data_IF_433756082445
#
_entry.id   IF_433756082445
#
_cell.length_a   1.000
_cell.length_b   1.000
_cell.length_c   1.000
_cell.angle_alpha   90.00
_cell.angle_beta   90.00
_cell.angle_gamma   90.00
#
_symmetry.space_group_name_H-M   'P 1'
#
loop_
_entity.id
_entity.type
_entity.pdbx_description
1 polymer ?
#
# COMPACT_ATOMS: atom_id res chain seq x y z
N UNK A 1 39.47 38.95 4.50
CA UNK A 1 39.24 40.27 3.78
C UNK A 1 40.28 41.52 4.14
N UNK A 2 40.66 41.89 3.21
CA UNK A 2 41.91 42.87 3.20
C UNK A 2 41.16 44.30 3.68
N UNK A 3 42.24 45.15 4.43
CA UNK A 3 41.70 46.98 4.82
C UNK A 3 41.69 47.72 3.25
N UNK A 4 40.62 48.26 2.65
CA UNK A 4 40.19 49.02 2.33
C UNK A 4 41.60 49.94 1.67
N UNK A 5 42.21 50.58 3.47
CA UNK A 5 43.06 52.13 3.10
C UNK A 5 44.20 51.20 3.60
N UNK A 6 44.82 50.44 4.20
CA UNK A 6 45.84 50.14 4.84
C UNK A 6 46.67 47.82 4.22
N UNK A 7 45.60 47.47 3.24
CA UNK A 7 45.72 46.25 2.37
C UNK A 7 46.60 45.29 3.11
N UNK A 8 45.76 45.38 4.55
CA UNK A 8 46.34 44.29 5.23
C UNK A 8 45.18 42.90 5.35
N UNK A 9 45.58 41.91 6.17
CA UNK A 9 44.39 41.10 6.33
C UNK A 9 43.78 41.80 7.97
N UNK A 10 42.41 41.71 7.45
CA UNK A 10 41.55 42.01 8.73
C UNK A 10 40.50 40.92 8.58
N UNK A 11 40.24 40.12 10.57
CA UNK A 11 39.28 39.31 10.73
C UNK A 11 38.27 40.60 11.36
N UNK A 12 37.32 41.06 11.30
CA UNK A 12 36.04 41.62 11.66
C UNK A 12 35.74 42.54 10.93
N UNK A 13 34.72 43.56 11.12
CA UNK A 13 34.07 44.63 10.90
C UNK A 13 35.32 45.81 11.22
N UNK A 14 35.84 46.20 11.45
CA UNK A 14 37.13 46.78 11.97
C UNK A 14 38.91 46.50 11.99
N UNK A 15 39.57 47.59 11.10
CA UNK A 15 40.94 47.36 11.00
C UNK A 15 41.38 47.49 12.24
N UNK A 16 42.15 46.33 13.09
CA UNK A 16 42.75 46.70 14.25
C UNK A 16 44.18 47.23 14.20
N UNK A 17 44.74 47.69 12.86
CA UNK A 17 45.56 48.75 12.91
C UNK A 17 45.36 50.41 11.84
N UNK A 18 44.52 50.21 11.86
CA UNK A 18 44.10 51.67 11.48
C UNK A 18 42.92 52.60 11.38
N UNK A 19 41.78 51.67 12.34
CA UNK A 19 40.50 51.55 13.02
C UNK A 19 39.43 51.85 11.82
N UNK A 20 39.94 51.67 10.77
CA UNK A 20 39.24 51.90 9.31
C UNK A 20 37.93 50.71 9.24
N UNK A 21 36.32 51.09 9.57
CA UNK A 21 35.38 49.91 9.20
C UNK A 21 35.11 49.67 7.75
N UNK A 22 35.36 48.11 8.01
CA UNK A 22 35.22 47.64 6.44
C UNK A 22 33.77 47.38 7.09
N UNK A 23 33.40 47.67 5.49
CA UNK A 23 31.55 47.28 5.20
C UNK A 23 31.50 45.76 4.64
N UNK A 24 31.55 44.31 5.55
CA UNK A 24 30.73 43.24 5.11
C UNK A 24 29.98 43.52 4.75
N UNK A 25 30.21 42.66 3.29
CA UNK A 25 28.96 42.58 2.52
C UNK A 25 27.29 41.76 2.98
N UNK A 26 26.42 42.65 3.37
CA UNK A 26 25.55 42.12 3.84
C UNK A 26 25.38 40.43 3.00
N UNK A 27 25.34 39.56 3.36
CA UNK A 27 24.69 38.42 2.75
C UNK A 27 23.57 38.37 2.32
N UNK A 28 23.32 38.92 1.09
CA UNK A 28 22.10 38.82 0.68
C UNK A 28 21.30 37.60 0.29
N UNK A 29 20.26 37.20 1.51
CA UNK A 29 19.42 36.00 1.60
C UNK A 29 18.66 36.21 0.25
N UNK A 30 18.71 35.66 -0.78
CA UNK A 30 18.02 35.79 -2.42
C UNK A 30 16.43 34.72 -1.52
N UNK A 31 15.58 35.01 -0.87
CA UNK A 31 14.42 34.86 -0.67
C UNK A 31 13.50 34.56 -1.97
N UNK A 32 13.07 33.52 -2.36
CA UNK A 32 12.50 33.06 -3.75
C UNK A 32 11.14 34.03 -4.17
N UNK A 33 10.93 34.39 -4.87
CA UNK A 33 10.06 35.32 -5.55
C UNK A 33 8.65 34.76 -5.23
N UNK A 34 7.74 35.72 -4.63
CA UNK A 34 6.31 34.99 -4.91
C UNK A 34 5.58 34.08 -5.49
N UNK A 35 6.20 34.53 -6.84
CA UNK A 35 5.83 33.68 -8.06
C UNK A 35 6.68 32.22 -8.16
N UNK A 36 7.58 32.17 -7.71
CA UNK A 36 8.44 31.10 -7.67
C UNK A 36 7.76 29.85 -6.16
N UNK A 37 7.21 30.57 -5.19
CA UNK A 37 6.73 30.24 -4.28
C UNK A 37 5.46 29.33 -4.86
N UNK A 38 4.62 30.14 -5.55
CA UNK A 38 2.84 29.67 -6.23
C UNK A 38 3.24 28.81 -6.81
N UNK A 39 4.70 29.19 -7.81
CA UNK A 39 4.59 27.60 -8.76
C UNK A 39 4.84 26.36 -8.02
N UNK A 40 5.85 26.91 -7.02
CA UNK A 40 5.74 25.12 -6.10
C UNK A 40 5.00 24.89 -5.39
N UNK A 41 4.12 25.63 -4.86
CA UNK A 41 2.77 25.58 -4.63
C UNK A 41 1.66 24.37 -4.95
N UNK A 42 1.90 24.93 -6.45
CA UNK A 42 1.06 24.35 -7.55
C UNK A 42 1.72 22.99 -7.51
N UNK A 43 3.25 23.08 -7.92
CA UNK A 43 3.37 21.31 -8.42
C UNK A 43 3.52 20.15 -7.32
N UNK A 44 3.98 21.31 -5.98
CA UNK A 44 3.38 19.89 -4.75
C UNK A 44 2.00 19.35 -4.84
N UNK A 45 0.92 20.28 -4.95
CA UNK A 45 -0.50 20.05 -4.70
C UNK A 45 -0.30 19.05 -6.04
N UNK A 46 -0.24 19.14 -7.43
CA UNK A 46 -0.35 17.97 -8.61
C UNK A 46 0.40 17.16 -8.06
N UNK A 47 1.76 16.82 -7.78
CA UNK A 47 2.40 16.00 -7.19
C UNK A 47 1.55 14.65 -6.09
N UNK A 48 0.98 15.57 -5.10
CA UNK A 48 0.30 14.51 -3.88
C UNK A 48 -1.03 14.19 -4.43
N UNK A 49 -1.61 14.61 -5.45
CA UNK A 49 -2.62 14.52 -6.08
C UNK A 49 -2.36 13.15 -6.97
N UNK A 50 -1.64 13.11 -7.79
CA UNK A 50 -0.88 12.27 -8.49
C UNK A 50 -0.69 11.03 -8.04
N UNK A 51 0.18 11.30 -6.76
CA UNK A 51 0.48 10.06 -5.73
C UNK A 51 -0.78 9.49 -4.62
N UNK A 52 -1.90 10.20 -4.53
CA UNK A 52 -3.33 9.84 -4.21
C UNK A 52 -3.71 8.90 -4.91
N UNK A 53 -3.30 9.14 -6.41
CA UNK A 53 -4.41 8.33 -7.33
C UNK A 53 -3.37 7.11 -7.54
N UNK A 54 -2.21 7.47 -7.14
CA UNK A 54 -1.18 6.54 -7.66
C UNK A 54 -1.00 4.97 -6.65
N UNK A 55 -1.36 5.87 -4.98
CA UNK A 55 -1.36 5.01 -3.95
C UNK A 55 -2.58 3.98 -3.72
N UNK A 56 -3.56 4.21 -4.94
CA UNK A 56 -4.78 3.32 -4.83
C UNK A 56 -4.22 1.76 -5.70
N UNK A 57 -3.73 1.58 -6.42
CA UNK A 57 -2.24 0.78 -7.11
C UNK A 57 -1.53 0.19 -6.45
N UNK A 58 -0.47 1.07 -6.36
CA UNK A 58 0.77 1.23 -5.65
C UNK A 58 0.70 1.13 -4.09
N UNK A 59 1.44 0.00 -3.39
CA UNK A 59 1.31 0.67 -1.64
C UNK A 59 2.48 1.34 -1.34
N UNK A 60 3.63 1.15 -2.18
CA UNK A 60 4.93 2.09 -2.28
C UNK A 60 4.60 3.45 -2.37
N UNK A 61 4.04 3.90 -2.97
CA UNK A 61 4.30 5.48 -3.07
C UNK A 61 3.03 6.33 -2.48
N UNK A 62 2.72 5.32 -0.85
CA UNK A 62 1.30 5.78 0.05
C UNK A 62 2.40 6.77 0.80
N UNK A 63 3.53 6.46 1.59
CA UNK A 63 4.40 7.26 2.35
C UNK A 63 4.29 8.97 1.06
N UNK A 64 4.91 8.29 0.01
CA UNK A 64 5.25 9.60 -0.73
C UNK A 64 4.46 10.77 -0.81
N UNK A 65 2.93 9.92 -0.88
CA UNK A 65 1.47 10.81 -1.19
C UNK A 65 1.62 11.20 -0.11
N UNK A 66 1.47 10.91 1.12
CA UNK A 66 1.09 11.45 2.70
C UNK A 66 2.37 12.93 2.74
N UNK A 67 3.14 12.38 2.51
CA UNK A 67 4.64 13.63 2.84
C UNK A 67 4.28 14.85 1.85
N UNK A 68 4.28 14.63 0.80
CA UNK A 68 3.72 16.04 -0.33
C UNK A 68 2.52 16.55 0.08
N UNK A 69 1.30 15.46 0.53
CA UNK A 69 0.05 16.38 0.36
C UNK A 69 -0.02 17.31 1.71
N UNK A 70 0.97 16.94 2.59
CA UNK A 70 0.86 17.37 4.17
C UNK A 70 1.77 18.65 3.31
N UNK A 71 3.31 18.67 2.95
CA UNK A 71 3.69 19.94 2.83
C UNK A 71 3.12 20.84 1.90
N UNK A 72 2.41 20.39 0.70
CA UNK A 72 1.70 21.52 0.03
C UNK A 72 0.49 21.95 0.37
N UNK A 73 -0.10 21.74 1.10
CA UNK A 73 -0.62 22.53 2.47
C UNK A 73 -0.71 23.42 3.21
N UNK A 74 0.93 22.83 3.47
CA UNK A 74 1.28 23.67 4.79
C UNK A 74 1.87 24.97 4.15
N UNK A 75 2.44 24.84 2.59
CA UNK A 75 2.62 26.02 2.03
C UNK A 75 1.67 26.76 2.12
N UNK A 76 0.84 26.52 1.50
CA UNK A 76 -0.54 27.11 1.00
C UNK A 76 -0.53 27.99 2.16
N UNK A 77 -1.12 27.01 3.48
CA UNK A 77 -1.27 27.44 4.48
C UNK A 77 -0.63 29.41 5.10
N UNK A 78 0.64 28.95 5.28
CA UNK A 78 2.10 29.74 5.27
C UNK A 78 1.89 31.55 4.18
N UNK A 79 1.87 30.72 2.76
CA UNK A 79 2.25 31.80 1.89
C UNK A 79 1.23 32.48 0.93
N UNK A 80 0.16 31.58 1.14
CA UNK A 80 -0.84 32.02 -0.10
C UNK A 80 -2.34 32.64 0.29
N UNK A 81 -2.16 32.39 1.91
CA UNK A 81 -3.36 33.19 2.66
C UNK A 81 -3.77 34.25 2.44
N UNK A 82 -3.02 35.64 2.28
CA UNK A 82 -3.53 36.63 2.22
C UNK A 82 -3.19 37.52 0.72
N UNK A 83 -2.43 37.09 -0.54
CA UNK A 83 -2.56 37.57 -1.88
C UNK A 83 -3.02 37.13 -2.43
N UNK A 84 -3.93 35.83 -2.68
CA UNK A 84 -4.05 35.25 -3.79
C UNK A 84 -5.32 34.47 -3.83
N UNK A 85 -6.61 34.91 -3.36
CA UNK A 85 -7.81 34.02 -2.82
C UNK A 85 -7.86 32.58 -3.55
N UNK A 86 -7.85 33.04 -5.05
CA UNK A 86 -8.49 31.78 -5.91
C UNK A 86 -7.56 30.80 -5.54
N UNK A 87 -5.55 31.59 -6.17
CA UNK A 87 -4.72 30.20 -5.91
C UNK A 87 -4.96 29.65 -4.53
N UNK A 88 -4.98 30.18 -3.70
CA UNK A 88 -4.88 29.80 -2.16
C UNK A 88 -6.29 28.46 -2.52
N UNK A 89 -7.48 28.90 -2.61
CA UNK A 89 -8.31 27.83 -3.03
C UNK A 89 -8.23 27.19 -3.45
N UNK A 90 -7.35 27.02 -5.10
CA UNK A 90 -7.20 25.89 -5.81
C UNK A 90 -6.27 24.98 -5.18
N UNK A 91 -5.09 25.51 -5.00
CA UNK A 91 -4.06 24.48 -4.19
C UNK A 91 -4.55 23.96 -3.20
N UNK A 92 -5.47 24.31 -2.11
CA UNK A 92 -5.82 24.12 -1.30
C UNK A 92 -7.15 22.38 -1.39
N UNK A 93 -7.96 22.89 -2.02
CA UNK A 93 -8.39 21.87 -2.55
C UNK A 93 -7.86 20.97 -3.50
N UNK A 94 -6.96 21.17 -4.18
CA UNK A 94 -6.45 20.22 -5.05
C UNK A 94 -5.41 19.27 -3.46
N UNK A 95 -4.80 19.98 -3.13
CA UNK A 95 -3.75 19.25 -1.74
C UNK A 95 -5.20 18.29 -0.52
N UNK A 96 -6.03 18.82 -0.70
CA UNK A 96 -7.25 18.14 -0.02
C UNK A 96 -7.52 16.96 -0.78
N UNK A 97 -7.61 17.10 -1.78
CA UNK A 97 -8.39 15.77 -2.80
C UNK A 97 -7.12 14.21 -2.72
N UNK A 98 -5.75 15.11 -2.98
CA UNK A 98 -4.51 13.90 -2.96
C UNK A 98 -4.31 13.30 -1.25
N UNK A 99 -4.56 14.32 -0.27
CA UNK A 99 -4.83 13.63 1.32
C UNK A 99 -6.10 12.59 1.30
N UNK A 100 -7.07 13.20 0.99
CA UNK A 100 -8.24 12.10 0.71
C UNK A 100 -7.94 11.02 0.07
N UNK A 101 -7.59 10.81 -1.13
CA UNK A 101 -7.37 9.36 -1.63
C UNK A 101 -6.13 8.99 -1.19
N UNK A 102 -5.03 9.48 -0.64
CA UNK A 102 -4.27 8.88 -0.10
C UNK A 102 -4.62 8.20 1.34
N UNK A 103 -5.53 8.79 1.93
CA UNK A 103 -6.61 8.47 3.15
C UNK A 103 -7.09 7.23 2.69
N UNK A 104 -8.12 7.38 1.74
CA UNK A 104 -9.03 5.61 1.29
C UNK A 104 -7.92 4.45 0.90
N UNK A 105 -6.65 4.91 0.36
CA UNK A 105 -5.72 4.04 0.20
C UNK A 105 -5.05 2.97 1.36
N UNK A 106 -4.57 4.06 2.16
CA UNK A 106 -4.10 3.68 3.42
C UNK A 106 -4.93 3.34 4.12
N UNK A 107 -6.63 3.10 4.44
CA UNK A 107 -7.45 2.44 5.12
C UNK A 107 -7.65 1.05 4.42
N UNK A 108 -7.54 1.08 2.87
CA UNK A 108 -7.50 -0.44 2.42
C UNK A 108 -6.42 -0.88 2.41
N UNK A 109 -5.67 -0.16 2.81
CA UNK A 109 -4.39 -1.25 2.96
C UNK A 109 -4.26 -2.06 4.89
N UNK A 110 -4.37 -1.07 5.42
CA UNK A 110 -4.36 -1.13 6.82
C UNK A 110 -5.64 -2.73 6.77
N UNK A 111 -6.81 -2.56 6.13
CA UNK A 111 -7.91 -3.46 5.73
C UNK A 111 -7.30 -4.87 5.70
N UNK A 112 -6.40 -4.51 4.60
CA UNK A 112 -5.81 -6.08 4.03
C UNK A 112 -4.61 -6.13 4.93
N UNK A 113 -4.03 -5.57 5.24
CA UNK A 113 -2.91 -6.46 6.64
C UNK A 113 -3.61 -6.93 7.60
N UNK A 114 -4.41 -6.22 8.50
CA UNK A 114 -5.39 -6.59 9.49
C UNK A 114 -6.24 -8.20 9.14
N UNK A 115 -6.79 -8.10 7.60
CA UNK A 115 -7.02 -9.72 7.47
C UNK A 115 -6.01 -10.50 7.23
N UNK A 116 -5.18 -10.09 6.60
CA UNK A 116 -3.95 -11.73 6.74
C UNK A 116 -3.48 -11.41 8.20
N UNK A 117 -3.58 -10.90 8.86
CA UNK A 117 -3.15 -11.39 10.14
C UNK A 117 -4.07 -12.24 10.87
N UNK A 118 -5.30 -12.19 10.52
CA UNK A 118 -6.76 -12.49 11.19
C UNK A 118 -6.57 -13.76 10.24
N UNK A 119 -6.58 -14.12 9.11
CA UNK A 119 -6.79 -15.30 8.09
C UNK A 119 -7.00 -16.44 8.93
N UNK A 120 -5.61 -16.68 9.18
CA UNK A 120 -5.17 -17.95 9.79
C UNK A 120 -6.06 -18.36 11.06
N UNK A 121 -6.42 -17.54 11.97
CA UNK A 121 -7.40 -18.14 12.88
C UNK A 121 -8.38 -18.27 12.35
N UNK A 122 -9.36 -17.35 11.96
CA UNK A 122 -10.43 -17.41 10.94
C UNK A 122 -9.80 -18.68 10.19
N UNK A 123 -9.75 -19.12 9.74
CA UNK A 123 -10.18 -20.33 8.46
C UNK A 123 -9.60 -21.94 9.64
N UNK A 124 -8.70 -21.96 10.87
CA UNK A 124 -8.37 -22.45 11.45
C UNK A 124 -9.19 -23.07 12.40
N UNK A 125 -10.55 -22.29 12.49
CA UNK A 125 -11.70 -22.38 13.13
C UNK A 125 -12.53 -23.02 12.34
N UNK A 126 -12.93 -22.72 11.13
CA UNK A 126 -13.78 -22.71 9.80
C UNK A 126 -13.21 -24.50 9.73
N UNK A 127 -12.10 -24.24 9.34
CA UNK A 127 -11.34 -25.24 8.37
C UNK A 127 -10.75 -26.73 9.46
N UNK A 128 -10.43 -26.49 10.07
CA UNK A 128 -9.86 -27.98 11.28
C UNK A 128 -8.46 -28.32 11.03
N UNK A 129 -7.84 -27.29 10.20
CA UNK A 129 -6.77 -28.50 9.58
C UNK A 129 -5.19 -28.30 9.47
N UNK A 130 -5.23 -27.93 10.84
CA UNK A 130 -3.82 -27.08 11.41
C UNK A 130 -3.01 -25.77 10.48
N UNK A 131 -4.07 -24.58 10.47
CA UNK A 131 -3.29 -23.52 9.43
C UNK A 131 -2.20 -22.89 10.10
N UNK A 132 -1.04 -22.83 9.63
CA UNK A 132 -0.04 -22.23 10.37
C UNK A 132 -0.53 -21.19 11.59
N UNK A 133 -0.10 -20.46 12.07
CA UNK A 133 -0.27 -19.49 13.28
C UNK A 133 0.27 -18.29 13.19
N UNK A 134 0.55 -18.17 11.55
CA UNK A 134 0.79 -16.58 11.13
C UNK A 134 0.09 -15.68 10.41
N UNK A 135 0.67 -14.90 9.85
CA UNK A 135 0.17 -13.40 8.93
C UNK A 135 0.28 -14.27 7.64
N UNK A 136 -0.68 -14.41 7.04
CA UNK A 136 -0.46 -14.32 5.34
C UNK A 136 0.47 -14.00 4.97
N UNK A 137 1.54 -14.39 3.65
CA UNK A 137 2.94 -14.11 3.00
C UNK A 137 2.16 -13.09 1.79
N UNK A 138 0.96 -13.86 1.04
CA UNK A 138 0.56 -13.36 -0.27
C UNK A 138 -1.26 -12.92 0.41
N UNK A 139 -2.10 -11.96 -0.57
CA UNK A 139 -3.32 -11.37 -1.09
C UNK A 139 -3.41 -11.09 -2.19
N UNK A 140 -4.50 -11.49 -2.28
CA UNK A 140 -5.02 -11.37 -3.68
C UNK A 140 -6.60 -11.21 -3.57
N UNK A 141 -6.89 -10.19 -3.66
CA UNK A 141 -8.81 -10.18 -3.85
C UNK A 141 -8.80 -10.15 -5.56
N UNK A 142 -9.47 -11.05 -6.31
CA UNK A 142 -10.33 -11.34 -7.41
C UNK A 142 -11.35 -10.97 -7.41
N UNK A 143 -11.43 -10.11 -8.62
CA UNK A 143 -13.49 -10.22 -9.00
C UNK A 143 -13.65 -10.71 -10.26
N UNK A 144 -13.72 -11.90 -10.56
CA UNK A 144 -13.86 -12.47 -11.49
C UNK A 144 -14.69 -11.84 -12.73
N UNK A 145 -14.08 -11.27 -13.28
CA UNK A 145 -14.73 -10.32 -14.31
C UNK A 145 -15.81 -10.96 -15.31
N UNK A 146 -16.08 -12.29 -15.53
CA UNK A 146 -16.90 -12.48 -16.42
C UNK A 146 -17.73 -13.80 -15.07
N UNK A 147 -17.62 -14.52 -13.90
CA UNK A 147 -18.51 -15.04 -13.13
C UNK A 147 -19.01 -14.80 -12.08
N UNK A 148 -18.78 -13.07 -11.83
CA UNK A 148 -19.97 -13.01 -10.63
C UNK A 148 -19.49 -13.54 -9.21
N UNK A 149 -18.03 -13.44 -9.25
CA UNK A 149 -17.63 -13.89 -7.48
C UNK A 149 -16.53 -12.91 -7.44
N UNK A 150 -16.49 -12.70 -5.97
CA UNK A 150 -15.33 -12.18 -5.23
C UNK A 150 -14.42 -13.32 -4.91
N UNK A 151 -13.20 -13.71 -5.37
CA UNK A 151 -12.38 -14.64 -4.78
C UNK A 151 -11.40 -13.75 -3.88
N UNK A 152 -10.90 -14.37 -2.69
CA UNK A 152 -9.79 -13.93 -1.73
C UNK A 152 -9.13 -15.01 -1.25
N UNK A 153 -7.68 -14.73 -2.15
CA UNK A 153 -6.72 -15.88 -2.26
C UNK A 153 -5.83 -15.43 -0.49
N UNK A 154 -5.00 -16.10 -0.32
CA UNK A 154 -4.29 -15.91 0.99
C UNK A 154 -3.54 -17.17 1.16
N UNK A 155 -1.83 -16.57 0.90
CA UNK A 155 -0.83 -17.72 0.46
C UNK A 155 -0.26 -17.97 1.98
N UNK A 156 0.79 -18.97 2.52
CA UNK A 156 1.56 -19.21 3.39
C UNK A 156 2.57 -20.19 2.68
N UNK A 157 3.45 -19.99 3.48
CA UNK A 157 4.89 -21.10 3.30
C UNK A 157 4.94 -22.04 4.66
N UNK A 158 5.30 -23.05 4.15
CA UNK A 158 4.83 -24.23 5.43
C UNK A 158 6.32 -25.08 6.01
N UNK A 159 6.33 -25.48 6.73
CA UNK A 159 7.04 -26.68 7.42
C UNK A 159 6.64 -27.67 6.86
N UNK A 160 7.81 -28.80 6.40
CA UNK A 160 7.46 -29.80 5.99
C UNK A 160 6.52 -30.69 6.97
N UNK A 161 6.41 -30.67 8.78
CA UNK A 161 5.66 -30.89 9.40
C UNK A 161 4.19 -30.07 9.62
N UNK A 162 4.42 -28.77 8.90
CA UNK A 162 2.84 -28.30 8.85
C UNK A 162 1.72 -28.80 7.70
N UNK A 163 2.99 -28.92 6.32
CA UNK A 163 2.08 -29.66 5.43
C UNK A 163 1.54 -31.20 5.73
N UNK A 164 2.61 -32.09 6.44
CA UNK A 164 2.34 -32.98 7.00
C UNK A 164 0.68 -33.13 7.60
N UNK A 165 0.52 -32.47 8.30
CA UNK A 165 -0.64 -32.01 9.53
C UNK A 165 -1.87 -31.82 8.18
N UNK A 166 -1.81 -31.00 7.65
CA UNK A 166 -2.62 -30.36 6.73
C UNK A 166 -3.06 -31.44 5.67
N UNK A 167 -2.34 -32.46 5.14
CA UNK A 167 -2.32 -33.05 4.34
C UNK A 167 -3.50 -34.17 5.13
N UNK A 168 -2.72 -35.01 6.68
CA UNK A 168 -3.67 -35.76 7.20
C UNK A 168 -5.22 -35.16 7.71
N UNK A 169 -5.08 -34.64 8.01
CA UNK A 169 -6.62 -33.62 7.93
C UNK A 169 -7.56 -33.24 7.37
N UNK A 170 -6.76 -33.39 6.09
CA UNK A 170 -7.92 -32.49 4.67
C UNK A 170 -8.59 -34.12 4.23
N UNK A 171 -9.78 -33.59 3.32
CA UNK A 171 -10.48 -34.77 1.83
C UNK A 171 -9.78 -33.94 0.89
N UNK A 172 -8.60 -34.33 0.31
CA UNK A 172 -8.14 -34.00 -1.01
C UNK A 172 -9.44 -34.67 -2.24
N UNK A 173 -9.28 -33.98 -3.21
CA UNK A 173 -9.97 -34.34 -4.45
C UNK A 173 -9.23 -34.88 -5.61
N UNK A 174 -9.74 -35.95 -5.99
CA UNK A 174 -9.16 -36.93 -6.17
C UNK A 174 -9.12 -36.79 -8.14
N UNK A 175 -9.84 -36.17 -8.32
CA UNK A 175 -9.83 -35.52 -9.67
C UNK A 175 -9.94 -34.43 -10.25
N UNK A 176 -9.98 -33.96 -11.23
CA UNK A 176 -10.03 -32.80 -12.00
C UNK A 176 -11.38 -32.08 -11.79
N UNK A 177 -12.08 -31.14 -11.19
CA UNK A 177 -13.11 -30.16 -10.81
C UNK A 177 -13.44 -29.32 -11.51
N UNK A 178 -14.39 -28.79 -12.07
CA UNK A 178 -15.00 -27.93 -12.77
C UNK A 178 -14.18 -26.29 -11.84
N UNK A 179 -14.39 -26.30 -10.34
CA UNK A 179 -13.64 -25.33 -10.11
C UNK A 179 -12.34 -24.88 -10.28
N UNK A 180 -11.59 -26.16 -10.63
CA UNK A 180 -10.46 -25.63 -11.32
C UNK A 180 -9.87 -25.01 -12.44
N UNK A 181 -10.68 -25.49 -13.33
CA UNK A 181 -10.75 -24.29 -14.29
C UNK A 181 -11.43 -23.32 -14.38
N UNK A 182 -12.62 -22.83 -13.14
CA UNK A 182 -12.91 -21.26 -13.12
C UNK A 182 -11.64 -20.69 -12.13
N UNK A 183 -10.92 -21.15 -11.17
CA UNK A 183 -9.73 -20.49 -10.45
C UNK A 183 -8.38 -20.41 -11.82
N UNK A 184 -8.33 -20.88 -12.30
CA UNK A 184 -6.66 -21.43 -13.18
C UNK A 184 -6.71 -21.30 -14.75
N UNK A 185 -6.35 -20.85 -15.16
CA UNK A 185 -5.72 -20.14 -16.53
C UNK A 185 -4.23 -20.45 -16.90
N UNK A 186 -3.42 -20.41 -15.78
CA UNK A 186 -2.39 -22.12 -15.95
C UNK A 186 -2.10 -23.10 -15.06
N UNK A 187 -0.75 -23.57 -15.24
CA UNK A 187 -0.55 -24.97 -14.63
C UNK A 187 -0.91 -25.61 -13.65
N UNK A 188 -1.64 -26.75 -13.19
CA UNK A 188 -1.93 -27.44 -12.68
C UNK A 188 -1.69 -28.30 -11.21
N UNK A 189 -0.44 -27.42 -10.24
CA UNK A 189 0.00 -28.10 -9.60
C UNK A 189 -0.31 -28.47 -8.26
N UNK A 190 -0.26 -29.58 -7.55
CA UNK A 190 -0.66 -29.51 -6.36
C UNK A 190 -2.07 -30.42 -5.99
N UNK A 191 -2.09 -30.11 -4.63
CA UNK A 191 -3.55 -31.37 -4.12
C UNK A 191 -4.53 -30.28 -3.88
N UNK A 192 -5.96 -30.46 -3.92
CA UNK A 192 -7.51 -29.46 -3.80
C UNK A 192 -8.03 -30.31 -3.08
N UNK A 193 -8.79 -29.01 -2.07
CA UNK A 193 -10.07 -29.71 -1.81
C UNK A 193 -10.93 -28.45 -1.60
N UNK A 194 -12.20 -28.75 -1.31
CA UNK A 194 -13.38 -27.54 -1.46
C UNK A 194 -14.40 -28.17 -0.07
N UNK A 195 -14.29 -26.80 0.88
CA UNK A 195 -14.98 -26.79 2.01
C UNK A 195 -16.35 -26.39 1.45
N UNK A 196 -17.03 -26.63 1.34
CA UNK A 196 -18.82 -26.34 1.65
C UNK A 196 -19.43 -24.92 2.69
N UNK A 197 -19.30 -24.02 2.82
CA UNK A 197 -19.24 -23.25 3.65
C UNK A 197 -20.51 -23.21 4.42
N UNK A 198 -22.03 -24.02 3.20
CA UNK A 198 -23.21 -23.82 3.88
C UNK A 198 -23.59 -24.99 4.71
N UNK A 199 -23.25 -26.08 4.16
CA UNK A 199 -22.96 -27.47 4.71
C UNK A 199 -22.01 -28.12 5.74
N UNK A 200 -21.17 -26.92 6.36
CA UNK A 200 -20.15 -27.16 6.64
C UNK A 200 -19.78 -28.36 6.72
N UNK A 201 -18.80 -29.17 5.61
CA UNK A 201 -18.69 -30.31 4.64
C UNK A 201 -17.57 -30.22 3.74
N UNK A 202 -16.67 -31.08 3.60
CA UNK A 202 -15.44 -31.40 2.93
C UNK A 202 -16.39 -31.93 1.89
N UNK A 203 -16.06 -31.34 0.32
CA UNK A 203 -16.52 -31.96 -0.81
C UNK A 203 -17.36 -30.48 -1.80
N UNK A 204 -17.41 -30.86 -3.05
CA UNK A 204 -17.88 -30.15 -4.00
C UNK A 204 -19.35 -29.79 -3.91
N UNK A 205 -19.74 -28.57 -3.57
CA UNK A 205 -21.17 -27.99 -3.43
C UNK A 205 -21.58 -28.32 -5.19
N UNK A 206 -23.09 -28.75 -5.02
CA UNK A 206 -23.80 -29.50 -6.26
C UNK A 206 -24.11 -28.17 -7.01
N UNK A 207 -23.91 -26.71 -6.43
CA UNK A 207 -23.85 -25.44 -7.75
C UNK A 207 -22.95 -24.42 -7.33
N UNK A 208 -21.78 -24.69 -7.37
CA UNK A 208 -21.00 -23.77 -6.65
C UNK A 208 -20.39 -22.24 -6.84
N UNK A 209 -21.24 -22.17 -8.17
CA UNK A 209 -21.90 -20.64 -8.73
C UNK A 209 -22.79 -20.18 -7.86
N UNK A 210 -23.77 -20.60 -6.55
CA UNK A 210 -24.69 -20.25 -5.88
C UNK A 210 -24.03 -19.87 -4.44
N UNK A 211 -23.05 -20.88 -4.01
CA UNK A 211 -22.77 -21.15 -2.61
C UNK A 211 -21.68 -20.08 -2.64
N UNK A 212 -21.50 -19.83 -0.99
CA UNK A 212 -19.74 -19.73 -0.80
C UNK A 212 -19.41 -20.85 -0.20
N UNK A 213 -17.80 -20.75 -0.52
CA UNK A 213 -17.31 -22.30 -0.13
C UNK A 213 -15.77 -21.57 -0.15
N UNK A 214 -14.79 -22.42 0.68
CA UNK A 214 -13.38 -22.36 0.58
C UNK A 214 -12.80 -23.61 -0.04
N UNK A 215 -11.90 -22.90 -1.13
CA UNK A 215 -11.15 -24.10 -1.47
C UNK A 215 -9.46 -24.17 -0.92
N UNK A 216 -8.97 -24.88 -0.47
CA UNK A 216 -7.49 -25.15 -0.22
C UNK A 216 -6.45 -26.19 -1.52
N UNK A 217 -5.74 -25.34 -1.34
CA UNK A 217 -4.26 -25.88 -2.20
C UNK A 217 -3.47 -26.05 -1.46
N UNK A 218 -2.80 -27.06 -1.66
CA UNK A 218 -1.45 -27.51 -1.12
C UNK A 218 -0.42 -27.62 -1.98
N UNK A 219 0.74 -27.19 -2.19
CA UNK A 219 2.17 -27.18 -3.18
C UNK A 219 3.23 -27.56 -2.51
N UNK A 220 3.57 -28.69 -3.23
CA UNK A 220 5.25 -29.08 -2.73
C UNK A 220 6.06 -29.03 -4.41
N UNK A 221 7.39 -28.34 -4.27
CA UNK A 221 7.89 -28.04 -4.93
C UNK A 221 9.44 -28.25 -4.47
N UNK A 222 10.13 -29.13 -4.57
CA UNK A 222 11.98 -28.47 -4.41
C UNK A 222 11.89 -28.76 -3.30
N UNK A 223 11.06 -29.30 -1.87
CA UNK A 223 11.80 -29.21 -0.49
C UNK A 223 10.77 -27.78 -0.29
N UNK A 224 10.48 -26.84 -1.28
CA UNK A 224 9.24 -25.66 -0.69
C UNK A 224 7.47 -26.56 -0.33
N UNK A 225 7.26 -26.28 0.37
CA UNK A 225 6.01 -26.13 1.30
C UNK A 225 4.52 -24.72 1.10
N UNK A 226 3.75 -24.80 0.20
CA UNK A 226 2.98 -23.56 0.28
C UNK A 226 1.24 -24.39 0.47
N UNK A 227 0.67 -23.39 1.24
CA UNK A 227 -1.03 -23.45 1.26
C UNK A 227 -1.47 -22.14 0.82
N UNK A 228 -2.54 -22.59 0.10
CA UNK A 228 -3.02 -21.04 -0.70
C UNK A 228 -4.66 -21.51 -0.26
N UNK A 229 -5.44 -20.91 0.50
CA UNK A 229 -6.43 -20.58 0.64
C UNK A 229 -7.51 -19.43 -0.38
N UNK A 230 -8.74 -19.97 -0.90
CA UNK A 230 -9.47 -19.23 -1.79
C UNK A 230 -10.74 -19.54 -0.62
N UNK A 231 -10.87 -17.72 -0.34
CA UNK A 231 -12.92 -17.72 0.19
C UNK A 231 -13.27 -16.80 -1.16
N UNK A 232 -14.46 -17.77 -1.37
CA UNK A 232 -14.92 -17.92 -2.77
C UNK A 232 -16.20 -17.78 -2.42
N UNK A 233 -16.92 -16.20 -2.71
CA UNK A 233 -18.54 -15.79 -2.63
C UNK A 233 -19.04 -15.23 -3.85
N UNK A 234 -20.16 -15.34 -3.69
CA UNK A 234 -20.95 -14.67 -4.96
C UNK A 234 -21.00 -13.16 -4.59
N UNK A 235 -21.05 -12.27 -5.73
CA UNK A 235 -20.97 -10.54 -5.21
C UNK A 235 -22.10 -10.13 -5.35
N UNK A 236 -22.44 -10.19 -4.13
CA UNK A 236 -23.62 -9.47 -3.96
C UNK A 236 -23.43 -7.53 -4.78
N UNK A 237 -24.12 -7.42 -5.10
CA UNK A 237 -24.10 -6.30 -6.09
C UNK A 237 -25.21 -5.37 -4.88
#
# INVERSE_FOLDING_TARGET
MKCGKCNREVKGTVCSYCGEVQDIPEETVVLPSRRDILKYAILFAAIAFVLGILSNYFNQVLLLGIITGVFGAWISFRTLKSAEKKWFTLVGIISLLGLFLTGISTIKYLSQELDKATAAKRYETILGIGIPSRKAISYQVDFGYNTGYKVIRYGYNLSEEEYQTILANTTWLTESNYFLELINQEEFEGKYAIFDYQNETWGVPDDILKYHFIAVRIIQKEGNYKLEIYDVSKRQY
#
